data_IF_062690846978
#
_entry.id   IF_062690846978
#
_cell.length_a   1.000
_cell.length_b   1.000
_cell.length_c   1.000
_cell.angle_alpha   90.00
_cell.angle_beta   90.00
_cell.angle_gamma   90.00
#
_symmetry.space_group_name_H-M   'P 1'
#
loop_
_entity.id
_entity.type
_entity.pdbx_description
1 polymer ?
#
# COMPACT_ATOMS: atom_id res chain seq x y z
N UNK A 1 27.99 -13.98 -3.09
CA UNK A 1 26.83 -13.78 -4.18
C UNK A 1 25.58 -14.85 -3.14
N UNK A 2 26.04 -16.25 -2.93
CA UNK A 2 25.04 -17.09 -2.74
C UNK A 2 23.97 -16.44 -1.35
N UNK A 3 24.80 -15.84 -0.54
CA UNK A 3 24.15 -14.99 0.72
C UNK A 3 22.79 -14.22 0.15
N UNK A 4 23.50 -13.19 -1.06
CA UNK A 4 23.09 -11.88 -1.64
C UNK A 4 21.63 -12.23 -2.14
N UNK A 5 22.26 -13.55 -3.18
CA UNK A 5 20.70 -14.04 -3.71
C UNK A 5 19.61 -15.07 -3.28
N UNK A 6 19.83 -15.43 -2.03
CA UNK A 6 19.33 -15.66 -1.18
C UNK A 6 18.19 -14.77 -0.16
N UNK A 7 18.59 -13.36 0.32
CA UNK A 7 18.26 -12.32 0.78
C UNK A 7 17.06 -11.89 -0.25
N UNK A 8 17.69 -11.91 -1.25
CA UNK A 8 16.71 -11.01 -2.19
C UNK A 8 15.78 -12.07 -2.69
N UNK A 9 15.98 -13.12 -3.34
CA UNK A 9 14.40 -14.00 -2.77
C UNK A 9 13.42 -14.28 -1.54
N UNK A 10 14.40 -14.09 -0.80
CA UNK A 10 13.52 -13.95 0.60
C UNK A 10 12.95 -12.71 0.70
N UNK A 11 13.00 -11.48 0.48
CA UNK A 11 12.34 -10.60 0.37
C UNK A 11 11.46 -10.23 -0.72
N UNK A 12 11.78 -10.76 -1.83
CA UNK A 12 10.12 -10.73 -2.65
C UNK A 12 9.40 -11.74 -2.07
N UNK A 13 9.60 -12.86 -1.63
CA UNK A 13 8.25 -14.04 -1.13
C UNK A 13 7.82 -13.12 0.51
N UNK A 14 8.70 -12.33 0.83
CA UNK A 14 8.31 -11.55 1.60
C UNK A 14 6.44 -10.37 1.69
N UNK A 15 7.42 -9.91 -0.20
CA UNK A 15 6.44 -9.17 -0.60
C UNK A 15 5.11 -9.52 -1.14
N UNK A 16 5.19 -10.43 -1.89
CA UNK A 16 4.36 -11.42 -2.88
C UNK A 16 3.08 -12.06 -0.83
N UNK A 17 4.00 -12.47 0.01
CA UNK A 17 3.15 -12.74 1.03
C UNK A 17 2.69 -11.52 1.33
N UNK A 18 2.84 -10.32 1.76
CA UNK A 18 1.94 -9.47 1.91
C UNK A 18 1.15 -8.47 0.63
N UNK A 19 1.42 -8.52 -0.36
CA UNK A 19 0.61 -8.35 -1.55
C UNK A 19 -1.00 -9.62 -1.56
N UNK A 20 -0.65 -10.86 -0.85
CA UNK A 20 -1.61 -11.90 -1.00
C UNK A 20 -2.18 -11.64 0.43
N UNK A 21 -1.80 -11.04 1.20
CA UNK A 21 -2.58 -10.93 2.48
C UNK A 21 -3.93 -9.50 2.10
N UNK A 22 -3.43 -8.29 1.84
CA UNK A 22 -4.01 -7.54 0.88
C UNK A 22 -5.06 -7.74 -0.06
N UNK A 23 -5.18 -8.88 -1.03
CA UNK A 23 -6.03 -9.88 -1.41
C UNK A 23 -7.42 -9.77 -0.87
N UNK A 24 -7.33 -10.30 -0.26
CA UNK A 24 -8.51 -10.75 0.08
C UNK A 24 -9.47 -9.78 1.36
N UNK A 25 -8.57 -9.04 1.58
CA UNK A 25 -8.81 -7.65 2.56
C UNK A 25 -9.82 -6.69 1.04
N UNK A 26 -8.93 -6.56 0.22
CA UNK A 26 -9.51 -5.85 -0.81
C UNK A 26 -11.02 -5.99 -1.26
N UNK A 27 -11.23 -7.63 -1.89
CA UNK A 27 -12.40 -8.63 -2.08
C UNK A 27 -13.57 -8.24 -0.87
N UNK A 28 -13.27 -8.34 0.26
CA UNK A 28 -13.99 -8.20 1.33
C UNK A 28 -14.34 -6.52 1.34
N UNK A 29 -13.82 -5.63 1.46
CA UNK A 29 -14.18 -4.23 1.40
C UNK A 29 -14.57 -4.36 0.31
N UNK A 30 -14.64 -4.46 -1.14
CA UNK A 30 -15.32 -4.40 -1.96
C UNK A 30 -17.10 -4.84 -2.03
N UNK A 31 -17.24 -6.03 -1.35
CA UNK A 31 -18.89 -6.53 -0.50
C UNK A 31 -19.18 -5.76 -0.10
N UNK A 32 -18.41 -5.13 1.18
CA UNK A 32 -19.22 -4.46 2.18
C UNK A 32 -19.63 -3.25 1.59
N UNK A 33 -18.66 -2.75 0.40
CA UNK A 33 -18.94 -1.37 -0.19
C UNK A 33 -21.08 -1.77 -0.93
N UNK A 34 -20.80 -3.08 -1.58
CA UNK A 34 -22.13 -3.46 -2.53
C UNK A 34 -23.08 -3.56 -1.37
N UNK A 35 -22.82 -4.21 -0.01
CA UNK A 35 -23.90 -3.91 0.69
C UNK A 35 -24.78 -2.81 1.44
N UNK A 36 -23.18 -1.90 1.65
CA UNK A 36 -23.85 -0.62 2.39
C UNK A 36 -24.50 0.04 0.72
N UNK A 37 -23.90 -0.20 -0.08
CA UNK A 37 -24.68 0.18 -1.53
C UNK A 37 -26.35 0.04 -1.64
N UNK A 38 -26.57 -1.09 -1.40
CA UNK A 38 -27.97 -2.00 -1.70
C UNK A 38 -29.00 -1.45 0.05
N UNK A 39 -27.74 -1.54 1.15
CA UNK A 39 -28.74 -1.00 2.59
C UNK A 39 -28.95 0.98 2.30
N UNK A 40 -28.48 1.08 1.54
CA UNK A 40 -28.80 2.78 1.28
C UNK A 40 -27.90 3.46 2.28
N UNK A 41 -26.60 2.85 3.32
CA UNK A 41 -26.17 3.51 3.98
C UNK A 41 -25.16 4.32 3.42
N UNK A 42 -25.34 5.40 2.58
CA UNK A 42 -24.05 5.81 2.17
C UNK A 42 -22.43 6.34 3.01
N UNK A 43 -23.17 6.31 4.28
CA UNK A 43 -21.96 7.10 5.07
C UNK A 43 -21.44 5.85 5.20
N UNK A 44 -21.70 4.32 5.36
CA UNK A 44 -20.90 3.43 5.77
C UNK A 44 -19.77 2.99 4.08
N UNK A 45 -20.86 3.03 3.34
CA UNK A 45 -20.48 3.15 1.20
C UNK A 45 -18.79 4.00 1.62
N UNK A 46 -18.72 4.92 1.76
CA UNK A 46 -17.87 6.24 1.25
C UNK A 46 -16.63 5.81 2.53
N UNK A 47 -16.89 5.48 3.64
CA UNK A 47 -16.17 4.96 4.92
C UNK A 47 -15.14 3.48 3.80
N UNK A 48 -15.99 2.91 3.67
CA UNK A 48 -15.42 1.46 3.12
C UNK A 48 -14.65 1.51 1.59
N UNK A 49 -15.36 2.62 0.77
CA UNK A 49 -14.29 3.55 -0.14
C UNK A 49 -13.13 4.09 0.19
N UNK A 50 -12.74 5.06 0.96
CA UNK A 50 -11.88 5.37 1.39
C UNK A 50 -10.79 4.07 2.21
N UNK A 51 -11.03 3.10 2.59
CA UNK A 51 -10.24 1.78 3.27
C UNK A 51 -9.61 1.12 2.17
N UNK A 52 -10.63 1.12 0.65
CA UNK A 52 -10.54 -0.05 -0.47
C UNK A 52 -9.01 1.07 -1.29
N UNK A 53 -9.45 2.15 -1.21
CA UNK A 53 -8.55 3.12 -1.80
C UNK A 53 -6.56 3.13 -0.73
N UNK A 54 -7.06 2.93 0.36
CA UNK A 54 -5.74 2.94 1.09
C UNK A 54 -5.45 1.30 0.88
N UNK A 55 -6.13 0.31 0.75
CA UNK A 55 -6.08 -0.85 0.28
C UNK A 55 -5.15 -0.97 -0.93
N UNK A 56 -5.72 -0.67 -1.42
CA UNK A 56 -5.08 -0.25 -2.75
C UNK A 56 -3.69 0.58 -3.83
N UNK A 57 -3.64 1.29 -2.90
CA UNK A 57 -1.84 2.64 -2.30
C UNK A 57 -1.17 1.20 -2.03
N UNK A 58 -1.25 0.80 -0.75
CA UNK A 58 -0.67 0.15 -0.07
C UNK A 58 -0.12 -1.42 -0.64
N UNK A 59 -0.79 -2.09 -1.69
CA UNK A 59 -0.64 -2.91 -3.10
C UNK A 59 0.02 -2.30 -3.93
N UNK A 60 -0.34 -1.38 -4.36
CA UNK A 60 0.38 -0.39 -5.42
C UNK A 60 1.86 -0.10 -5.10
N UNK A 61 2.34 0.14 -3.85
CA UNK A 61 3.52 0.31 -3.02
C UNK A 61 4.07 -0.90 -2.98
N UNK A 62 3.53 -1.61 -2.60
CA UNK A 62 4.46 -3.25 -2.10
C UNK A 62 5.08 -4.10 -3.93
N UNK A 63 3.62 -3.41 -4.88
CA UNK A 63 3.81 -4.19 -6.35
C UNK A 63 5.53 -3.70 -6.92
N UNK A 64 5.35 -1.76 -6.70
CA UNK A 64 6.17 -1.23 -7.38
C UNK A 64 7.57 -1.71 -6.67
N UNK A 65 7.68 -1.92 -5.02
CA UNK A 65 9.10 -2.52 -4.20
C UNK A 65 9.41 -3.49 -4.78
N UNK A 66 8.41 -4.58 -5.25
CA UNK A 66 8.31 -6.22 -5.77
C UNK A 66 9.29 -5.91 -7.12
N UNK A 67 8.85 -4.85 -7.98
CA UNK A 67 9.68 -4.45 -9.53
C UNK A 67 11.22 -4.10 -9.02
N UNK A 68 11.28 -3.19 -7.99
CA UNK A 68 12.81 -2.62 -7.69
C UNK A 68 13.42 -3.74 -7.23
N UNK A 69 12.82 -4.48 -6.40
CA UNK A 69 13.93 -6.02 -6.48
C UNK A 69 14.23 -6.62 -7.54
N UNK A 70 13.29 -6.84 -8.50
CA UNK A 70 13.74 -7.60 -9.52
C UNK A 70 14.73 -6.82 -10.16
N UNK A 71 14.64 -5.35 -10.43
CA UNK A 71 15.65 -4.48 -10.92
C UNK A 71 16.76 -4.45 -9.93
N UNK A 72 17.14 -4.84 -8.95
CA UNK A 72 18.32 -4.87 -8.28
C UNK A 72 18.82 -6.26 -8.21
N UNK A 73 18.09 -7.25 -8.36
CA UNK A 73 18.66 -8.07 -8.71
C UNK A 73 19.35 -8.25 -10.20
N UNK A 74 18.77 -8.21 -11.34
CA UNK A 74 18.88 -8.05 -12.55
C UNK A 74 20.74 -7.16 -12.46
N UNK A 75 21.00 -5.27 -11.53
CA UNK A 75 21.94 -4.82 -12.05
C UNK A 75 22.86 -5.50 -10.93
N UNK A 76 22.62 -6.14 -9.98
CA UNK A 76 23.76 -6.99 -9.01
C UNK A 76 24.28 -8.33 -9.88
N UNK A 77 23.41 -8.72 -10.53
CA UNK A 77 24.13 -10.12 -11.69
C UNK A 77 24.71 -9.67 -12.87
N UNK A 78 24.28 -8.90 -13.28
CA UNK A 78 25.32 -7.41 -14.16
C UNK A 78 27.14 -7.29 -13.36
N UNK A 79 26.35 -6.22 -12.58
CA UNK A 79 27.64 -6.03 -12.37
C UNK A 79 28.69 -7.36 -11.29
N UNK A 80 27.68 -8.43 -11.49
CA UNK A 80 29.01 -9.34 -10.87
C UNK A 80 29.69 -10.14 -11.90
N UNK A 81 29.01 -10.15 -13.30
CA UNK A 81 29.36 -10.98 -14.75
C UNK A 81 30.26 -9.82 -14.90
N UNK A 82 30.30 -8.36 -14.73
CA UNK A 82 31.18 -7.45 -15.32
C UNK A 82 32.36 -7.52 -14.23
N UNK A 83 32.82 -7.47 -13.04
CA UNK A 83 33.79 -7.85 -12.09
C UNK A 83 34.52 -9.21 -12.43
N UNK A 84 33.66 -9.98 -13.38
CA UNK A 84 34.83 -11.40 -13.64
C UNK A 84 35.56 -10.78 -14.71
N UNK A 85 34.78 -10.19 -15.97
CA UNK A 85 35.81 -9.82 -17.03
C UNK A 85 36.85 -8.82 -16.88
N UNK A 86 36.23 -7.79 -15.85
CA UNK A 86 37.30 -6.57 -15.57
C UNK A 86 38.45 -6.65 -14.44
N UNK A 87 38.23 -7.80 -13.33
CA UNK A 87 39.11 -8.09 -12.13
C UNK A 87 38.37 -6.70 -11.45
N UNK A 88 38.04 -6.06 -11.91
CA UNK A 88 37.74 -4.60 -10.78
C UNK A 88 36.05 -4.61 -10.56
N UNK A 89 36.01 -4.24 -9.33
CA UNK A 89 34.62 -4.12 -8.48
C UNK A 89 34.41 -2.60 -8.69
N UNK A 90 33.31 -2.07 -9.40
CA UNK A 90 32.66 -0.75 -9.18
C UNK A 90 31.60 -1.07 -8.82
N UNK A 91 31.23 0.42 -6.97
CA UNK A 91 29.95 0.74 -6.36
C UNK A 91 29.06 1.19 -7.57
N UNK A 92 27.91 0.45 -7.42
CA UNK A 92 26.61 1.11 -8.18
C UNK A 92 25.76 1.61 -7.17
N UNK A 93 25.49 3.40 -7.28
CA UNK A 93 25.10 4.01 -6.80
C UNK A 93 23.65 3.84 -7.12
N UNK A 94 22.78 3.57 -8.23
CA UNK A 94 21.44 3.21 -8.48
C UNK A 94 21.05 1.78 -7.37
N UNK A 95 21.89 0.61 -7.49
CA UNK A 95 21.94 -0.48 -6.47
C UNK A 95 21.73 0.18 -5.16
N UNK A 96 22.47 0.95 -4.81
CA UNK A 96 22.48 1.67 -3.46
C UNK A 96 21.22 2.65 -3.39
N UNK A 97 20.90 3.51 -3.88
CA UNK A 97 19.66 4.09 -4.23
C UNK A 97 18.31 3.57 -3.54
N UNK A 98 18.09 2.07 -4.44
CA UNK A 98 17.35 1.28 -4.46
C UNK A 98 16.65 0.56 -3.50
N UNK A 99 17.86 0.23 -3.06
CA UNK A 99 17.93 -0.73 -1.98
C UNK A 99 17.89 0.42 -0.62
N UNK A 100 18.29 1.25 -0.35
CA UNK A 100 18.19 2.37 0.54
C UNK A 100 16.43 2.59 0.46
N UNK A 101 15.81 2.92 -0.13
CA UNK A 101 14.40 3.12 -0.89
C UNK A 101 13.80 1.99 -0.19
N UNK A 102 13.73 0.78 -0.45
CA UNK A 102 13.04 -0.56 0.00
C UNK A 102 13.34 -0.94 1.94
N UNK A 103 14.34 -0.09 2.08
CA UNK A 103 14.71 -0.38 3.77
C UNK A 103 13.67 0.71 4.58
N UNK A 104 12.58 1.39 3.53
CA UNK A 104 12.02 2.37 4.61
C UNK A 104 10.45 1.43 4.24
N UNK A 105 10.38 0.02 3.58
CA UNK A 105 9.13 -0.87 2.88
C UNK A 105 9.24 -1.89 4.37
N UNK A 106 8.33 -1.50 5.53
CA UNK A 106 7.97 -2.22 6.73
C UNK A 106 8.30 -3.56 6.35
N UNK A 107 7.67 -4.01 5.47
CA UNK A 107 7.38 -5.55 5.15
C UNK A 107 8.80 -6.29 4.51
N UNK A 108 9.90 -5.54 4.12
CA UNK A 108 10.64 -6.28 3.90
C UNK A 108 12.40 -5.16 4.67
N UNK A 109 11.82 -4.50 5.40
CA UNK A 109 12.83 -3.33 5.90
C UNK A 109 14.20 -4.39 6.50
N UNK A 110 13.78 -4.86 7.85
CA UNK A 110 14.83 -5.75 8.37
C UNK A 110 15.85 -6.93 7.28
N UNK A 111 14.82 -7.62 6.16
CA UNK A 111 15.91 -8.39 5.13
C UNK A 111 16.39 -7.45 4.29
N UNK A 112 16.32 -6.29 3.80
CA UNK A 112 16.74 -5.43 3.34
C UNK A 112 17.97 -5.13 4.12
N UNK A 113 17.63 -4.43 5.12
CA UNK A 113 19.38 -4.31 5.87
C UNK A 113 20.68 -5.24 6.02
N UNK A 114 20.04 -6.48 6.06
CA UNK A 114 20.84 -7.99 6.17
C UNK A 114 21.61 -7.45 4.46
N UNK A 115 20.78 -7.43 3.57
CA UNK A 115 21.21 -7.40 2.00
C UNK A 115 21.81 -6.18 2.17
N UNK A 116 21.67 -5.01 2.48
CA UNK A 116 22.28 -3.46 2.46
C UNK A 116 24.17 -4.00 2.90
N UNK A 117 24.15 -4.48 3.74
CA UNK A 117 25.58 -5.27 5.17
C UNK A 117 26.35 -5.89 3.67
N UNK A 118 25.14 -7.29 3.06
CA UNK A 118 25.79 -8.17 2.32
C UNK A 118 26.49 -7.50 1.27
N UNK A 119 25.83 -6.25 0.35
CA UNK A 119 26.36 -5.91 -0.64
C UNK A 119 27.48 -4.83 -0.37
N UNK A 120 27.60 -4.04 0.71
CA UNK A 120 28.47 -3.39 0.94
C UNK A 120 30.00 -4.24 1.28
N UNK A 121 30.10 -5.52 2.04
CA UNK A 121 30.69 -6.83 2.12
C UNK A 121 31.14 -7.04 0.42
N UNK A 122 30.57 -7.21 0.24
CA UNK A 122 30.95 -7.77 -1.83
C UNK A 122 31.47 -6.05 -2.69
N UNK A 123 31.66 -5.31 -1.93
CA UNK A 123 32.09 -4.15 -2.43
C UNK A 123 31.19 -3.43 -3.86
N UNK A 124 29.63 -4.09 -4.00
CA UNK A 124 28.82 -3.86 -4.75
C UNK A 124 27.89 -2.44 -4.19
N UNK A 125 27.78 -1.51 -2.98
CA UNK A 125 27.27 -0.68 -2.86
C UNK A 125 28.45 0.50 -1.87
N UNK A 126 28.76 1.02 -1.66
CA UNK A 126 29.50 2.26 -0.72
C UNK A 126 28.26 2.01 0.62
N UNK A 127 28.77 2.86 2.05
CA UNK A 127 28.30 2.94 3.02
C UNK A 127 27.15 3.95 2.50
N UNK A 128 26.01 3.36 3.19
CA UNK A 128 24.84 4.32 3.17
C UNK A 128 24.73 5.84 3.67
N UNK A 129 24.94 6.82 2.67
CA UNK A 129 24.73 7.95 3.45
C UNK A 129 22.78 7.87 3.55
N UNK A 130 22.65 8.21 5.04
CA UNK A 130 21.40 8.58 5.71
C UNK A 130 20.30 9.52 5.02
N UNK A 131 21.32 10.76 4.34
CA UNK A 131 21.09 12.02 4.04
C UNK A 131 20.11 12.01 2.87
N UNK A 132 19.71 10.63 2.34
CA UNK A 132 18.63 10.68 0.88
C UNK A 132 17.30 10.01 1.41
N UNK A 133 16.67 10.29 2.67
CA UNK A 133 15.41 10.19 3.00
C UNK A 133 14.20 10.93 2.84
N UNK A 134 14.53 12.03 1.75
CA UNK A 134 13.57 13.53 1.90
C UNK A 134 13.08 13.65 1.09
N UNK A 135 12.42 12.09 0.04
CA UNK A 135 11.87 12.49 -1.12
C UNK A 135 10.27 11.60 -0.94
N UNK A 136 10.23 10.98 -0.17
CA UNK A 136 9.05 10.70 -0.50
C UNK A 136 7.52 10.87 0.65
N UNK A 137 7.84 11.67 1.84
CA UNK A 137 6.52 12.76 2.91
C UNK A 137 6.08 13.61 2.04
N UNK A 138 6.01 14.43 1.16
CA UNK A 138 5.28 15.00 0.49
C UNK A 138 4.05 14.84 -0.24
N UNK A 139 3.61 13.68 -0.45
CA UNK A 139 2.55 12.75 -1.44
C UNK A 139 1.53 12.79 -0.54
N UNK A 140 1.19 12.32 0.97
CA UNK A 140 0.62 12.39 1.65
C UNK A 140 -0.13 14.00 2.08
N UNK A 141 -0.40 15.04 2.01
CA UNK A 141 -1.01 16.41 1.94
C UNK A 141 -1.95 16.74 0.63
N UNK A 142 -1.32 16.61 -0.50
CA UNK A 142 -2.09 16.53 -1.64
C UNK A 142 -3.48 15.75 -1.89
N UNK A 143 -3.15 15.25 -0.88
CA UNK A 143 -4.21 13.52 -1.28
C UNK A 143 -5.85 13.45 -0.40
N UNK A 144 -6.18 14.48 0.49
CA UNK A 144 -7.59 14.95 1.08
C UNK A 144 -8.34 15.19 -0.09
N UNK A 145 -8.08 16.35 -1.24
CA UNK A 145 -9.12 16.65 -2.08
C UNK A 145 -9.63 15.17 -3.27
N UNK A 146 -8.39 14.94 -3.60
CA UNK A 146 -8.70 13.74 -5.02
C UNK A 146 -9.52 12.84 -3.80
N UNK A 147 -9.41 12.42 -2.52
CA UNK A 147 -10.35 11.15 -2.10
C UNK A 147 -11.69 11.37 -2.45
N UNK A 148 -12.27 12.46 -2.72
CA UNK A 148 -13.59 12.68 -3.00
C UNK A 148 -14.11 11.94 -4.05
N UNK A 149 -13.82 12.37 -4.92
CA UNK A 149 -13.90 11.71 -6.30
C UNK A 149 -13.61 10.68 -6.94
N UNK A 150 -12.14 9.82 -6.20
CA UNK A 150 -11.51 9.09 -6.31
C UNK A 150 -13.27 7.89 -5.41
N UNK A 151 -13.56 8.39 -4.49
CA UNK A 151 -14.20 7.34 -3.48
C UNK A 151 -16.29 7.08 -4.37
N UNK A 152 -15.99 8.11 -4.94
CA UNK A 152 -17.66 8.30 -5.81
C UNK A 152 -17.55 7.53 -7.26
N UNK A 153 -16.13 7.72 -7.92
CA UNK A 153 -15.71 6.81 -9.15
C UNK A 153 -15.44 5.25 -8.15
N UNK A 154 -14.92 4.94 -7.38
CA UNK A 154 -15.32 2.95 -6.77
C UNK A 154 -17.07 2.94 -6.90
N UNK A 155 -17.42 4.21 -5.67
CA UNK A 155 -18.49 3.78 -5.49
C UNK A 155 -19.79 3.41 -7.11
N UNK A 156 -19.50 4.47 -7.61
CA UNK A 156 -20.18 4.25 -9.03
C UNK A 156 -19.79 3.04 -9.73
N UNK A 157 -18.69 2.42 -9.77
CA UNK A 157 -18.17 1.52 -10.37
C UNK A 157 -18.31 0.13 -9.82
N UNK A 158 -18.70 -0.15 -8.87
CA UNK A 158 -18.76 -1.12 -7.88
C UNK A 158 -20.76 -1.66 -7.77
N UNK A 159 -21.61 -0.17 -7.50
CA UNK A 159 -22.77 -0.28 -7.77
C UNK A 159 -23.56 -0.60 -8.80
N UNK A 160 -22.71 -0.38 -10.07
CA UNK A 160 -23.36 -0.40 -11.47
C UNK A 160 -25.08 0.23 -11.45
N UNK A 161 -24.64 1.79 -11.67
CA UNK A 161 -25.64 2.77 -12.17
C UNK A 161 -26.74 3.07 -11.50
N UNK A 162 -26.42 2.90 -10.39
CA UNK A 162 -27.86 3.16 -9.10
C UNK A 162 -27.53 4.91 -8.58
N UNK A 163 -26.20 4.81 -8.96
CA UNK A 163 -25.75 6.45 -7.54
C UNK A 163 -26.12 7.33 -8.67
N UNK A 164 -26.00 7.40 -10.04
CA UNK A 164 -25.69 8.02 -10.90
C UNK A 164 -27.02 9.34 -11.29
N UNK A 165 -28.39 8.64 -10.27
CA UNK A 165 -29.57 9.24 -10.22
C UNK A 165 -29.66 10.55 -8.73
N UNK A 166 -28.41 10.35 -7.81
CA UNK A 166 -28.35 11.12 -6.74
C UNK A 166 -27.49 11.92 -6.60
N UNK A 167 -26.86 12.51 -7.43
CA UNK A 167 -25.59 13.88 -7.65
C UNK A 167 -26.72 15.15 -7.89
N UNK A 168 -27.80 15.13 -7.74
CA UNK A 168 -28.32 16.53 -7.34
C UNK A 168 -29.33 16.96 -6.64
N UNK A 169 -29.02 16.29 -5.87
CA UNK A 169 -29.78 16.96 -3.72
C UNK A 169 -28.66 16.49 -3.14
N UNK A 170 -27.36 16.94 -2.93
CA UNK A 170 -27.35 17.56 -1.67
C UNK A 170 -27.67 19.10 -1.22
N UNK A 171 -28.53 19.00 -0.94
CA UNK A 171 -29.01 20.53 0.20
C UNK A 171 -28.10 20.48 1.11
N UNK A 172 -27.04 21.87 1.50
CA UNK A 172 -26.34 22.37 2.45
C UNK A 172 -27.31 22.90 3.17
N UNK A 173 -27.33 22.21 4.32
CA UNK A 173 -28.35 22.41 5.47
C UNK A 173 -27.68 22.34 6.51
N UNK A 174 -27.68 23.59 7.22
CA UNK A 174 -27.38 24.04 8.26
C UNK A 174 -28.16 22.97 9.17
N UNK A 175 -27.01 22.66 10.70
CA UNK A 175 -27.71 21.80 11.20
C UNK A 175 -29.18 22.96 12.56
N UNK A 176 -30.32 21.82 12.04
CA UNK A 176 -31.05 22.28 13.21
C UNK A 176 -31.05 20.24 13.81
N UNK A 177 -31.12 20.76 14.97
CA UNK A 177 -31.27 19.43 15.81
C UNK A 177 -33.39 19.14 16.14
N UNK A 178 -33.31 18.35 15.09
CA UNK A 178 -34.56 17.58 15.69
C UNK A 178 -34.27 16.02 15.96
N UNK A 179 -34.75 16.07 17.30
CA UNK A 179 -35.07 14.46 18.19
C UNK A 179 -35.86 13.77 17.14
N UNK A 180 -35.48 12.38 16.65
CA UNK A 180 -36.11 11.62 15.90
C UNK A 180 -35.95 10.39 16.08
N UNK A 181 -37.36 9.97 16.98
CA UNK A 181 -37.00 8.46 17.13
C UNK A 181 -36.50 7.29 16.61
N UNK A 182 -35.69 6.25 17.55
CA UNK A 182 -34.94 5.16 16.89
C UNK A 182 -36.26 4.10 16.45
N UNK A 183 -35.28 3.24 15.09
CA UNK A 183 -35.48 2.06 15.21
C UNK A 183 -34.42 1.07 14.74
N UNK A 184 -34.52 -0.05 15.90
CA UNK A 184 -33.36 -0.96 15.67
C UNK A 184 -32.72 -1.73 14.66
N UNK A 185 -31.43 -1.31 14.88
CA UNK A 185 -30.42 -2.11 14.72
C UNK A 185 -29.09 -1.72 14.84
N UNK A 186 -28.60 -1.90 16.35
CA UNK A 186 -27.39 -1.30 16.42
C UNK A 186 -26.48 -2.45 16.49
N UNK A 187 -27.21 -3.87 17.10
CA UNK A 187 -26.14 -5.18 15.87
C UNK A 187 -25.35 -5.00 14.82
N UNK A 188 -25.98 -4.31 13.72
CA UNK A 188 -25.13 -4.14 12.20
C UNK A 188 -23.89 -3.45 12.40
N UNK A 189 -23.94 -2.02 12.71
CA UNK A 189 -23.25 -1.38 13.23
C UNK A 189 -21.92 -1.54 13.42
N UNK A 190 -21.88 -1.80 14.81
CA UNK A 190 -20.95 -2.56 15.81
C UNK A 190 -20.24 -3.04 15.44
N UNK A 191 -21.08 -4.77 14.64
CA UNK A 191 -20.21 -5.72 13.51
C UNK A 191 -18.85 -5.36 12.45
N UNK A 192 -20.10 -3.96 11.90
CA UNK A 192 -18.89 -3.18 10.40
C UNK A 192 -17.71 -2.34 11.19
N UNK A 193 -18.07 -1.73 12.47
CA UNK A 193 -16.61 -1.09 12.89
C UNK A 193 -16.00 -2.04 13.61
N UNK A 194 -16.22 -3.29 13.91
CA UNK A 194 -15.26 -3.99 14.21
C UNK A 194 -14.27 -4.73 13.33
N UNK A 195 -15.13 -4.78 11.90
CA UNK A 195 -14.45 -5.08 10.85
C UNK A 195 -13.36 -4.54 10.09
N UNK A 196 -14.14 -3.02 10.35
CA UNK A 196 -13.07 -2.14 9.87
C UNK A 196 -11.56 -1.68 10.98
N UNK A 197 -11.61 -2.01 11.93
CA UNK A 197 -10.49 -1.60 12.70
C UNK A 197 -9.75 -3.19 12.39
N UNK A 198 -10.22 -4.18 12.44
CA UNK A 198 -9.85 -5.26 11.75
C UNK A 198 -8.72 -5.05 10.52
N UNK A 199 -9.37 -4.65 9.77
CA UNK A 199 -8.58 -4.54 8.35
C UNK A 199 -7.54 -3.13 8.64
N UNK A 200 -8.05 -2.14 9.57
CA UNK A 200 -6.98 -0.85 9.84
C UNK A 200 -5.41 -1.68 10.29
N UNK A 201 -5.91 -2.32 11.86
CA UNK A 201 -4.99 -2.84 12.47
C UNK A 201 -3.78 -3.58 11.53
N UNK A 202 -4.36 -4.81 10.66
CA UNK A 202 -3.81 -5.75 9.45
C UNK A 202 -2.77 -4.75 8.91
N UNK A 203 -3.45 -3.83 8.40
CA UNK A 203 -2.99 -2.46 7.25
C UNK A 203 -1.53 -1.95 7.74
N UNK A 204 -1.66 -1.52 9.29
CA UNK A 204 -0.91 -1.07 10.31
C UNK A 204 0.42 -2.36 10.14
N UNK A 205 0.26 -3.05 10.55
CA UNK A 205 1.15 -4.57 10.68
C UNK A 205 1.83 -4.75 9.58
N UNK A 206 1.61 -4.35 8.33
CA UNK A 206 2.19 -4.49 6.77
C UNK A 206 2.88 -3.39 6.73
N UNK A 207 2.92 -2.19 7.18
CA UNK A 207 3.33 -1.14 7.39
C UNK A 207 5.02 -0.94 7.60
#
# INVERSE_FOLDING_TARGET
MRKINQLLRKNKRELERSMNQLTPLKKKTESLIKKAAKDKDYKSARLYAKELININRQYNKLHTSKTRIDSITMAINEQYQMTKLTQSIHSSTSIMKDVNQLIHVGAVSQTMQELSKELMKAGIINEMMDDMVDLDYEEDEELESESQEEVNKIIQSLTEDKFSKIENEVPSTEFEETVIEEPASVEDEEEDEIALDEMRQRLRALQ
#
